data_IF_914919485373
#
_entry.id   IF_914919485373
#
_cell.length_a   1.000
_cell.length_b   1.000
_cell.length_c   1.000
_cell.angle_alpha   90.00
_cell.angle_beta   90.00
_cell.angle_gamma   90.00
#
_symmetry.space_group_name_H-M   'P 1'
#
loop_
_entity.id
_entity.type
_entity.pdbx_description
1 polymer ?
#
# COMPACT_ATOMS: atom_id res chain seq x y z
N UNK A 1 8.08 -8.64 -14.28
CA UNK A 1 8.50 -7.80 -13.29
C UNK A 1 8.01 -6.47 -13.66
N UNK A 2 6.84 -6.14 -13.62
CA UNK A 2 6.17 -5.23 -14.36
C UNK A 2 6.53 -3.99 -13.72
N UNK A 3 6.38 -2.56 -14.45
CA UNK A 3 5.89 -1.44 -14.03
C UNK A 3 6.94 -0.68 -12.86
N UNK A 4 7.58 -1.33 -11.86
CA UNK A 4 8.96 -1.40 -10.41
C UNK A 4 9.93 -1.29 -11.28
N UNK A 5 10.06 -2.11 -12.19
CA UNK A 5 11.78 -2.15 -12.79
C UNK A 5 12.15 -1.09 -13.23
N UNK A 6 10.48 -0.20 -13.88
CA UNK A 6 10.99 0.83 -14.93
C UNK A 6 11.27 2.43 -13.68
N UNK A 7 11.50 1.78 -12.64
CA UNK A 7 11.62 2.98 -11.65
C UNK A 7 10.69 4.10 -11.18
N UNK A 8 9.27 3.34 -11.28
CA UNK A 8 8.16 4.54 -11.13
C UNK A 8 8.28 5.07 -9.42
N UNK A 9 7.92 6.05 -9.68
CA UNK A 9 8.04 7.13 -7.65
C UNK A 9 6.71 6.30 -6.88
N UNK A 10 7.00 6.97 -5.96
CA UNK A 10 5.88 6.68 -4.95
C UNK A 10 4.89 7.32 -4.90
N UNK A 11 3.79 6.62 -5.15
CA UNK A 11 2.30 7.49 -5.40
C UNK A 11 1.88 8.16 -3.86
N UNK A 12 2.58 7.96 -2.99
CA UNK A 12 2.30 8.92 -1.59
C UNK A 12 2.65 10.12 -2.18
N UNK A 13 1.34 11.10 -1.83
CA UNK A 13 1.58 12.54 -1.72
C UNK A 13 2.51 13.10 -1.35
N UNK A 14 3.57 14.09 -1.78
CA UNK A 14 5.18 14.35 -0.81
C UNK A 14 6.35 13.29 -1.23
N UNK A 15 6.16 12.11 -1.54
CA UNK A 15 6.75 11.10 -1.54
C UNK A 15 7.69 11.08 -2.84
N UNK A 16 9.10 11.34 -3.27
CA UNK A 16 9.62 10.90 -4.78
C UNK A 16 10.19 9.43 -4.43
N UNK A 17 10.47 9.21 -3.32
CA UNK A 17 11.20 8.12 -3.63
C UNK A 17 10.88 6.38 -4.40
N UNK A 18 11.51 5.91 -5.07
CA UNK A 18 11.46 4.98 -5.64
C UNK A 18 10.12 3.49 -5.03
N UNK A 19 9.63 3.64 -5.98
CA UNK A 19 8.68 2.39 -5.63
C UNK A 19 9.20 0.76 -5.50
N UNK A 20 8.76 0.14 -4.43
CA UNK A 20 9.40 -1.35 -4.48
C UNK A 20 8.08 -1.91 -4.33
N UNK A 21 7.40 -1.80 -4.39
CA UNK A 21 5.74 -2.58 -3.99
C UNK A 21 5.18 -1.82 -4.71
N UNK A 22 3.88 -2.93 -5.22
CA UNK A 22 2.64 -2.60 -6.05
C UNK A 22 1.96 -2.87 -4.78
N UNK A 23 0.65 -2.03 -4.46
CA UNK A 23 -0.81 -3.22 -3.88
C UNK A 23 -1.33 -2.06 -4.57
N UNK A 24 -2.93 -3.38 -4.04
CA UNK A 24 -4.19 -2.20 -4.92
C UNK A 24 -4.54 -1.16 -4.42
N UNK A 25 -5.20 -0.68 -4.95
CA UNK A 25 -5.33 0.98 -4.57
C UNK A 25 -6.55 0.60 -3.42
N UNK A 26 -7.36 0.04 -3.60
CA UNK A 26 -8.68 -0.52 -2.54
C UNK A 26 -8.22 -0.88 -1.05
N UNK A 27 -7.08 -1.64 -1.33
CA UNK A 27 -6.46 -1.79 0.10
C UNK A 27 -5.64 -0.69 0.98
N UNK A 28 -5.18 0.07 0.58
CA UNK A 28 -4.78 1.52 0.84
C UNK A 28 -5.58 1.83 1.80
N UNK A 29 -5.13 1.85 3.34
CA UNK A 29 -5.95 2.86 4.39
C UNK A 29 -6.37 3.92 4.00
N UNK A 30 -7.08 4.99 4.17
CA UNK A 30 -8.36 6.34 3.95
C UNK A 30 -7.12 7.16 4.46
N UNK A 31 -6.11 6.77 5.77
CA UNK A 31 -5.06 7.69 6.88
C UNK A 31 -4.22 7.63 5.72
N UNK A 32 -3.71 7.02 5.11
CA UNK A 32 -2.76 7.57 3.74
C UNK A 32 -2.98 8.14 2.65
N UNK A 33 -2.73 8.89 2.55
CA UNK A 33 -2.59 10.01 0.83
C UNK A 33 -1.93 9.44 0.24
N UNK A 34 -2.37 8.51 -0.53
CA UNK A 34 -2.02 8.22 -2.31
C UNK A 34 -2.82 8.89 -3.29
N UNK A 35 -1.89 9.53 -3.90
CA UNK A 35 -2.19 9.33 -5.23
C UNK A 35 -1.96 8.35 -6.24
N UNK A 36 -2.76 7.62 -6.12
CA UNK A 36 -2.79 6.35 -7.29
C UNK A 36 -3.64 6.75 -8.63
N UNK A 37 -2.74 6.89 -9.87
CA UNK A 37 -3.22 7.01 -11.68
C UNK A 37 -4.30 5.83 -11.92
N UNK A 38 -4.60 4.14 -11.42
CA UNK A 38 -4.86 3.46 -11.55
C UNK A 38 -5.37 2.05 -10.65
N UNK A 39 -5.40 1.21 -10.66
CA UNK A 39 -5.66 -0.11 -10.29
C UNK A 39 -4.83 -0.07 -9.00
N UNK A 40 -3.89 0.01 -9.20
CA UNK A 40 -2.52 0.14 -8.22
C UNK A 40 -1.56 1.09 -7.48
N UNK A 41 -1.86 0.57 -6.60
CA UNK A 41 -0.35 1.99 -5.75
C UNK A 41 0.79 1.74 -5.33
N UNK A 42 1.69 2.41 -5.83
CA UNK A 42 3.28 2.07 -5.96
C UNK A 42 3.66 3.00 -4.46
N UNK A 43 4.26 1.84 -3.81
CA UNK A 43 4.83 2.74 -2.47
C UNK A 43 6.60 1.90 -2.12
N UNK A 44 7.09 2.81 -1.86
CA UNK A 44 8.34 2.90 -1.08
C UNK A 44 8.23 2.00 0.19
N UNK A 45 9.57 1.62 0.31
CA UNK A 45 9.74 0.32 1.45
C UNK A 45 9.05 1.46 2.90
N UNK A 46 9.31 2.66 3.33
CA UNK A 46 9.13 3.60 4.13
C UNK A 46 7.47 3.41 4.34
N UNK A 47 6.87 3.72 3.39
CA UNK A 47 5.30 3.74 3.07
C UNK A 47 4.60 2.62 3.08
N UNK A 48 5.32 1.65 2.89
CA UNK A 48 5.13 0.41 2.87
C UNK A 48 5.07 -0.52 4.45
N UNK A 49 6.30 0.59 5.00
CA UNK A 49 5.99 0.08 6.74
C UNK A 49 5.43 0.92 7.74
N UNK A 50 4.97 1.68 7.13
CA UNK A 50 3.39 2.88 7.60
C UNK A 50 2.56 1.97 7.63
N UNK A 51 2.05 1.66 6.37
CA UNK A 51 0.57 0.94 5.59
C UNK A 51 0.81 -0.41 6.79
N UNK A 52 1.87 -1.51 6.58
CA UNK A 52 1.79 -2.43 7.43
C UNK A 52 1.51 -2.20 8.54
N UNK A 53 2.00 -1.19 9.64
CA UNK A 53 1.92 -0.95 10.77
C UNK A 53 -0.42 -0.27 10.99
N UNK A 54 -0.57 0.64 10.47
CA UNK A 54 -1.59 1.36 10.23
C UNK A 54 -2.92 -0.29 9.95
N UNK A 55 -2.69 -1.27 8.61
CA UNK A 55 -3.59 -2.11 8.44
C UNK A 55 -3.18 -3.22 9.12
N UNK A 56 -2.51 -2.79 10.68
CA UNK A 56 -1.89 -4.48 12.01
C UNK A 56 -3.43 -5.12 12.18
N UNK A 57 -3.94 -3.95 12.76
CA UNK A 57 -5.92 -3.53 13.36
C UNK A 57 -6.27 -4.49 12.60
N UNK A 58 -6.80 -3.70 11.64
CA UNK A 58 -7.81 -4.51 10.09
C UNK A 58 -7.48 -6.05 10.00
N UNK A 59 -6.32 -6.26 9.42
CA UNK A 59 -5.60 -7.43 9.10
C UNK A 59 -6.12 -8.14 10.50
N UNK A 60 -6.10 -8.19 11.64
CA UNK A 60 -6.92 -9.19 13.06
C UNK A 60 -7.75 -8.78 13.12
N UNK A 61 -8.56 -8.05 12.67
CA UNK A 61 -10.01 -7.80 12.47
C UNK A 61 -10.62 -8.93 11.46
N UNK A 62 -10.16 -8.48 10.69
CA UNK A 62 -10.51 -9.56 9.14
C UNK A 62 -10.46 -11.41 9.28
N UNK A 63 -8.88 -11.65 9.83
CA UNK A 63 -8.62 -12.48 10.45
C UNK A 63 -9.73 -13.26 11.55
N UNK A 64 -10.51 -12.32 12.52
CA UNK A 64 -11.50 -12.92 13.14
C UNK A 64 -12.43 -13.41 12.57
N UNK A 65 -12.76 -12.26 11.67
CA UNK A 65 -14.34 -12.41 10.60
C UNK A 65 -14.51 -14.01 9.96
N UNK A 66 -13.12 -14.52 9.10
CA UNK A 66 -13.43 -15.75 8.76
C UNK A 66 -12.69 -16.98 9.81
N UNK A 67 -12.58 -16.80 11.28
CA UNK A 67 -12.41 -17.82 11.88
C UNK A 67 -13.62 -18.20 12.63
N UNK A 68 -14.81 -18.05 12.16
CA UNK A 68 -16.07 -18.40 13.27
C UNK A 68 -16.85 -19.11 12.01
N UNK A 69 -16.65 -19.76 11.27
CA UNK A 69 -17.47 -20.74 10.04
C UNK A 69 -16.71 -22.36 10.50
#
# INVERSE_FOLDING_TARGET
MGKVSKGVKCSVVGCEERAVRSIASQRVPSSMKVEVEGRRAYLCEKHYKEFKKLTRTERKVERWRYSTI
#
